data_IF_442794554431
#
_entry.id   IF_442794554431
#
_cell.length_a   1.000
_cell.length_b   1.000
_cell.length_c   1.000
_cell.angle_alpha   90.00
_cell.angle_beta   90.00
_cell.angle_gamma   90.00
#
_symmetry.space_group_name_H-M   'P 1'
#
loop_
_entity.id
_entity.type
_entity.pdbx_description
1 polymer ?
#
# COMPACT_ATOMS: atom_id res chain seq x y z
N UNK A 1 20.63 -28.74 -1.76
CA UNK A 1 18.98 -28.49 -2.11
C UNK A 1 19.13 -26.84 -2.59
N UNK A 2 18.65 -26.68 -4.00
CA UNK A 2 18.59 -25.24 -3.96
C UNK A 2 17.26 -24.96 -4.21
N UNK A 3 16.04 -24.87 -3.39
CA UNK A 3 14.92 -24.84 -4.10
C UNK A 3 14.66 -23.23 -5.23
N UNK A 4 14.05 -23.48 -6.26
CA UNK A 4 14.07 -22.52 -7.20
C UNK A 4 12.88 -21.94 -6.54
N UNK A 5 13.14 -20.31 -6.19
CA UNK A 5 12.14 -19.44 -5.70
C UNK A 5 12.19 -18.83 -6.68
N UNK A 6 10.76 -18.97 -7.18
CA UNK A 6 9.97 -18.26 -8.44
C UNK A 6 10.11 -16.86 -8.34
N UNK A 7 10.48 -16.41 -9.92
CA UNK A 7 10.09 -14.58 -9.89
C UNK A 7 8.89 -14.28 -9.52
N UNK A 8 7.92 -14.61 -9.67
CA UNK A 8 6.73 -14.43 -9.63
C UNK A 8 6.07 -13.64 -8.09
N UNK A 9 6.86 -14.52 -6.92
CA UNK A 9 7.05 -13.76 -5.71
C UNK A 9 7.12 -12.30 -5.66
N UNK A 10 8.11 -12.19 -6.11
CA UNK A 10 8.77 -11.11 -6.47
C UNK A 10 7.83 -10.00 -6.43
N UNK A 11 7.70 -10.11 -7.99
CA UNK A 11 6.19 -9.21 -8.95
C UNK A 11 4.94 -9.50 -8.31
N UNK A 12 4.71 -9.91 -7.22
CA UNK A 12 3.04 -10.34 -6.53
C UNK A 12 3.29 -9.23 -5.10
N UNK A 13 4.46 -9.49 -4.49
CA UNK A 13 4.72 -8.07 -3.51
C UNK A 13 5.04 -6.63 -3.52
N UNK A 14 5.61 -6.70 -4.78
CA UNK A 14 5.39 -5.44 -5.76
C UNK A 14 4.29 -4.85 -5.94
N UNK A 15 3.54 -6.15 -6.85
CA UNK A 15 1.75 -5.53 -6.81
C UNK A 15 0.81 -5.40 -5.66
N UNK A 16 1.54 -5.40 -4.27
CA UNK A 16 0.41 -5.23 -3.17
C UNK A 16 1.17 -4.20 -2.98
N UNK A 17 2.13 -3.55 -2.85
CA UNK A 17 2.45 -2.05 -2.53
C UNK A 17 2.55 -0.96 -3.24
N UNK A 18 1.53 -1.50 -4.63
CA UNK A 18 1.30 -0.45 -5.63
C UNK A 18 -0.28 -0.54 -5.04
N UNK A 19 -0.77 -1.24 -4.54
CA UNK A 19 -2.30 -1.22 -3.86
C UNK A 19 -2.43 0.63 -3.41
N UNK A 20 -1.29 0.57 -2.68
CA UNK A 20 -1.52 1.82 -1.66
C UNK A 20 -1.12 2.90 -2.02
N UNK A 21 -1.31 3.26 -3.70
CA UNK A 21 -0.94 4.58 -4.25
C UNK A 21 -1.78 4.94 -4.97
N UNK A 22 -3.11 5.14 -3.97
CA UNK A 22 -4.44 5.33 -4.98
C UNK A 22 -3.80 7.11 -5.25
N UNK A 23 -4.36 7.73 -6.29
CA UNK A 23 -4.33 9.53 -6.33
C UNK A 23 -5.57 10.00 -6.37
N UNK A 24 -5.91 10.51 -4.99
CA UNK A 24 -7.32 11.35 -5.08
C UNK A 24 -7.13 12.43 -6.58
N UNK A 25 -6.21 12.89 -6.58
CA UNK A 25 -6.04 14.45 -7.16
C UNK A 25 -5.87 13.73 -8.73
N UNK A 26 -6.12 12.70 -9.35
CA UNK A 26 -6.30 11.48 -10.94
C UNK A 26 -7.75 11.67 -10.61
N UNK A 27 -8.45 10.82 -9.30
CA UNK A 27 -10.27 11.28 -9.08
C UNK A 27 -10.26 12.36 -9.94
N UNK A 28 -10.04 13.42 -9.17
CA UNK A 28 -10.67 14.94 -9.66
C UNK A 28 -10.44 15.51 -10.93
N UNK A 29 -9.29 15.11 -11.05
CA UNK A 29 -8.65 15.37 -12.73
C UNK A 29 -9.53 14.37 -13.25
N UNK A 30 -10.03 13.24 -13.61
CA UNK A 30 -10.82 12.78 -14.26
C UNK A 30 -12.62 13.01 -14.17
N UNK A 31 -13.06 13.10 -12.59
CA UNK A 31 -14.40 14.04 -12.46
C UNK A 31 -14.53 15.53 -13.33
N UNK A 32 -13.31 15.87 -13.25
CA UNK A 32 -13.05 17.41 -13.67
C UNK A 32 -13.16 16.91 -15.61
N UNK A 33 -12.55 16.57 -16.37
CA UNK A 33 -12.72 16.42 -17.39
C UNK A 33 -13.44 15.39 -17.79
N UNK A 34 -14.31 14.74 -17.42
CA UNK A 34 -15.63 13.97 -17.83
C UNK A 34 -17.16 14.86 -17.36
N UNK A 35 -16.86 15.89 -16.54
CA UNK A 35 -17.83 17.03 -15.90
C UNK A 35 -18.67 15.99 -15.13
N UNK A 36 -18.17 15.10 -14.40
CA UNK A 36 -19.01 14.22 -13.44
C UNK A 36 -18.87 14.59 -12.04
N UNK A 37 -19.97 15.38 -11.28
CA UNK A 37 -19.94 15.81 -10.08
C UNK A 37 -20.26 14.29 -9.00
N UNK A 38 -20.09 14.60 -7.49
CA UNK A 38 -19.81 13.35 -7.09
C UNK A 38 -21.24 12.38 -6.91
N UNK A 39 -21.90 12.89 -7.62
CA UNK A 39 -23.25 12.57 -7.19
C UNK A 39 -23.59 11.13 -8.13
N UNK A 40 -22.78 11.68 -9.39
CA UNK A 40 -23.61 11.40 -10.71
C UNK A 40 -21.73 9.95 -10.57
N UNK A 41 -20.58 10.42 -10.27
CA UNK A 41 -19.75 9.08 -9.57
C UNK A 41 -20.51 8.06 -9.15
N UNK A 42 -21.20 8.65 -7.77
CA UNK A 42 -21.68 7.64 -6.61
C UNK A 42 -22.68 6.85 -7.53
N UNK A 43 -23.29 7.23 -8.06
CA UNK A 43 -24.68 6.07 -8.92
C UNK A 43 -24.21 5.78 -9.65
N UNK A 44 -22.95 5.95 -10.73
CA UNK A 44 -22.67 5.41 -11.47
C UNK A 44 -21.40 3.97 -11.25
N UNK A 45 -20.88 4.80 -9.80
CA UNK A 45 -19.78 3.37 -9.10
C UNK A 45 -20.48 2.41 -8.27
N UNK A 46 -21.44 2.68 -7.83
CA UNK A 46 -22.35 1.76 -6.77
C UNK A 46 -21.34 1.87 -5.35
N UNK A 47 -20.46 3.09 -5.09
CA UNK A 47 -20.17 3.42 -4.21
C UNK A 47 -20.58 3.79 -3.34
N UNK A 48 -20.89 4.02 -2.06
CA UNK A 48 -21.71 5.02 -0.97
C UNK A 48 -20.92 6.15 -0.42
N UNK A 49 -22.08 7.26 -0.48
CA UNK A 49 -21.84 8.55 -1.07
C UNK A 49 -19.85 8.73 0.64
N UNK A 50 -20.47 8.34 1.84
CA UNK A 50 -19.26 8.39 2.66
C UNK A 50 -17.99 8.02 2.48
N UNK A 51 -18.50 6.63 1.47
CA UNK A 51 -16.97 5.84 0.96
C UNK A 51 -16.28 6.47 -0.39
N UNK A 52 -16.91 7.51 -1.29
CA UNK A 52 -16.50 8.57 -1.87
C UNK A 52 -15.73 9.31 -1.59
N UNK A 53 -17.04 9.91 -0.61
CA UNK A 53 -16.15 11.52 -0.24
C UNK A 53 -15.02 11.06 0.85
N UNK A 54 -14.97 10.41 1.84
CA UNK A 54 -13.66 9.78 2.13
C UNK A 54 -12.22 9.09 1.34
N UNK A 55 -12.94 8.42 0.08
CA UNK A 55 -11.44 8.20 -0.95
C UNK A 55 -11.17 9.95 -1.60
N UNK A 56 -12.02 10.98 -1.67
CA UNK A 56 -11.17 12.32 -2.25
C UNK A 56 -10.88 12.97 -1.34
N UNK A 57 -11.45 13.31 -0.48
CA UNK A 57 -11.14 14.22 0.52
C UNK A 57 -10.74 13.80 1.70
N UNK A 58 -10.17 12.73 2.43
CA UNK A 58 -9.42 11.49 4.00
C UNK A 58 -8.14 11.80 3.20
N UNK A 59 -7.01 12.37 4.01
CA UNK A 59 -5.56 11.71 3.83
C UNK A 59 -5.23 10.28 4.20
N UNK A 60 -6.08 9.88 4.57
CA UNK A 60 -6.00 8.39 5.24
C UNK A 60 -7.17 7.38 4.59
N UNK A 61 -7.07 7.05 3.71
CA UNK A 61 -8.51 6.36 3.10
C UNK A 61 -7.61 5.55 1.54
N UNK A 62 -7.76 3.93 2.24
CA UNK A 62 -7.34 2.57 1.71
C UNK A 62 -8.41 2.31 0.50
N UNK A 63 -8.70 3.22 -0.53
CA UNK A 63 -9.92 2.09 -1.39
C UNK A 63 -9.75 0.35 -1.54
N UNK A 64 -10.50 -0.54 -1.52
CA UNK A 64 -10.50 -2.01 -2.49
C UNK A 64 -10.16 -2.19 -3.28
N UNK A 65 -9.91 -3.11 -4.18
CA UNK A 65 -9.71 -2.96 -5.52
C UNK A 65 -11.08 -3.41 -5.96
N UNK A 66 -12.07 -3.63 -5.72
CA UNK A 66 -13.74 -3.57 -6.12
C UNK A 66 -13.94 -1.90 -6.28
N UNK A 67 -13.35 -1.14 -5.53
CA UNK A 67 -13.69 0.48 -4.92
C UNK A 67 -13.06 1.05 -6.38
N UNK A 68 -11.86 0.68 -6.18
CA UNK A 68 -11.03 1.05 -7.52
C UNK A 68 -11.51 0.73 -9.15
N UNK A 69 -11.77 -0.50 -9.13
CA UNK A 69 -12.33 -1.19 -10.43
C UNK A 69 -13.38 -0.70 -10.64
N UNK A 70 -14.48 -0.57 -10.04
CA UNK A 70 -15.98 0.21 -10.22
C UNK A 70 -15.14 1.95 -10.61
N UNK A 71 -14.47 2.40 -9.91
CA UNK A 71 -14.28 3.84 -10.70
C UNK A 71 -13.22 3.81 -11.81
N UNK A 72 -12.45 2.86 -12.33
CA UNK A 72 -11.87 2.83 -13.85
C UNK A 72 -12.89 2.30 -14.15
N UNK A 73 -14.02 2.21 -14.74
CA UNK A 73 -15.30 1.41 -15.62
C UNK A 73 -16.01 2.54 -15.29
N UNK A 74 -16.34 3.71 -14.48
CA UNK A 74 -16.69 4.75 -15.15
C UNK A 74 -16.07 5.77 -15.08
N UNK A 75 -14.95 6.20 -15.29
CA UNK A 75 -13.81 6.93 -16.12
C UNK A 75 -13.60 6.56 -17.28
N UNK A 76 -13.94 4.89 -17.42
CA UNK A 76 -13.10 4.47 -18.73
C UNK A 76 -11.48 4.30 -19.19
N UNK A 77 -10.71 4.19 -18.05
CA UNK A 77 -9.44 4.32 -17.76
C UNK A 77 -9.07 2.63 -17.08
N UNK A 78 -8.14 2.32 -17.43
CA UNK A 78 -7.50 1.15 -16.27
C UNK A 78 -6.94 1.78 -15.22
N UNK A 79 -7.06 0.45 -14.27
CA UNK A 79 -7.24 0.74 -13.00
C UNK A 79 -5.29 1.61 -12.49
N UNK A 80 -4.06 1.07 -13.65
CA UNK A 80 -3.26 1.69 -13.65
C UNK A 80 -3.12 3.05 -13.73
N UNK A 81 -4.53 3.36 -14.33
CA UNK A 81 -4.44 4.89 -14.43
C UNK A 81 -4.90 5.69 -13.54
N UNK A 82 -5.70 4.89 -12.41
CA UNK A 82 -6.13 5.80 -11.25
C UNK A 82 -5.04 5.21 -9.90
N UNK A 83 -4.15 4.64 -10.48
CA UNK A 83 -3.10 4.54 -9.33
C UNK A 83 -1.62 5.00 -10.13
N UNK A 84 -1.02 5.47 -9.13
CA UNK A 84 0.11 6.42 -9.77
C UNK A 84 1.24 5.17 -9.87
N UNK A 85 1.93 4.31 -11.18
CA UNK A 85 3.08 4.04 -11.18
C UNK A 85 4.24 4.55 -10.81
N UNK A 86 4.47 5.88 -10.88
CA UNK A 86 5.92 6.80 -11.01
C UNK A 86 5.89 7.27 -9.42
N UNK A 87 4.94 6.65 -8.38
CA UNK A 87 4.95 6.35 -7.12
C UNK A 87 5.82 5.42 -6.70
N UNK A 88 7.18 5.22 -6.73
CA UNK A 88 8.33 4.84 -6.51
C UNK A 88 7.90 5.77 -4.56
N UNK A 89 8.03 4.92 -3.99
CA UNK A 89 8.23 5.51 -2.62
C UNK A 89 9.13 6.47 -3.13
N UNK A 90 8.88 7.97 -2.88
CA UNK A 90 9.78 8.88 -4.39
C UNK A 90 11.41 8.87 -3.55
N UNK A 91 12.20 8.22 -4.50
CA UNK A 91 13.22 7.96 -4.06
C UNK A 91 14.22 9.09 -3.83
N UNK A 92 14.06 9.26 -2.27
CA UNK A 92 15.17 9.44 -1.54
C UNK A 92 15.78 8.21 -1.58
N UNK A 93 16.80 8.23 -2.80
CA UNK A 93 18.23 7.25 -2.59
C UNK A 93 18.54 7.81 -1.04
N UNK A 94 17.80 7.01 -0.47
CA UNK A 94 18.62 6.46 0.51
C UNK A 94 19.51 5.41 0.30
N UNK A 95 21.30 5.91 0.23
CA UNK A 95 21.98 5.76 -0.66
C UNK A 95 22.17 4.51 -0.06
N UNK A 96 21.52 3.12 -1.15
CA UNK A 96 21.21 1.93 -1.31
C UNK A 96 21.91 1.18 0.08
N UNK A 97 21.19 1.28 1.16
CA UNK A 97 21.95 0.39 2.19
C UNK A 97 22.31 1.22 3.66
N UNK A 98 22.00 2.96 3.84
CA UNK A 98 22.17 3.61 5.11
C UNK A 98 20.71 3.52 5.59
N UNK A 99 21.38 3.09 6.89
CA UNK A 99 20.16 2.72 8.12
C UNK A 99 20.13 4.55 8.83
N UNK A 100 19.43 5.27 8.42
CA UNK A 100 19.47 6.95 8.77
C UNK A 100 19.15 6.87 10.50
N UNK A 101 18.09 6.19 10.78
CA UNK A 101 18.00 6.05 12.35
C UNK A 101 17.95 4.69 12.61
N UNK A 102 19.06 4.69 13.74
CA UNK A 102 19.37 2.98 13.96
C UNK A 102 18.37 2.68 14.72
N UNK A 103 17.84 3.54 15.68
CA UNK A 103 16.61 3.02 16.81
C UNK A 103 15.10 2.97 15.88
N UNK A 104 14.70 3.61 15.19
CA UNK A 104 13.63 3.05 14.26
C UNK A 104 13.80 2.17 13.91
N UNK A 105 15.21 1.53 12.98
CA UNK A 105 15.38 0.34 12.45
C UNK A 105 14.93 -0.57 13.29
N UNK A 106 15.78 -0.71 14.71
CA UNK A 106 15.38 -1.81 15.78
C UNK A 106 13.75 -1.88 16.13
N UNK A 107 13.60 -1.18 16.71
CA UNK A 107 12.01 -0.79 16.76
C UNK A 107 10.96 -1.37 15.64
N UNK A 108 11.33 -1.13 14.12
CA UNK A 108 10.78 -1.80 12.68
C UNK A 108 10.70 -3.41 13.45
N UNK A 109 12.39 -3.82 13.53
CA UNK A 109 12.35 -5.01 13.35
C UNK A 109 12.00 -5.79 14.79
N UNK A 110 12.00 -5.25 16.04
CA UNK A 110 11.56 -5.80 16.97
C UNK A 110 9.66 -5.77 17.09
N UNK A 111 9.19 -4.67 16.51
CA UNK A 111 7.67 -5.03 16.09
C UNK A 111 7.73 -6.03 15.22
N UNK A 112 8.02 -6.44 14.28
CA UNK A 112 7.96 -7.09 13.38
C UNK A 112 8.10 -8.58 14.07
N UNK A 113 8.94 -9.02 14.72
CA UNK A 113 8.97 -10.35 15.43
C UNK A 113 7.64 -10.20 16.10
N UNK A 114 7.48 -9.43 16.92
CA UNK A 114 6.59 -9.24 17.80
C UNK A 114 5.28 -9.62 17.57
N UNK A 115 4.56 -8.72 16.59
CA UNK A 115 3.29 -9.24 15.70
C UNK A 115 3.27 -10.44 15.13
N UNK A 116 4.66 -11.26 14.72
CA UNK A 116 4.84 -12.80 14.26
C UNK A 116 4.31 -13.09 15.07
N UNK A 117 5.17 -13.22 15.95
CA UNK A 117 4.87 -14.17 17.48
C UNK A 117 3.36 -14.39 17.78
N UNK A 118 2.71 -12.89 18.02
CA UNK A 118 1.19 -13.09 18.73
C UNK A 118 0.31 -13.93 17.64
N UNK A 119 0.81 -13.60 16.04
CA UNK A 119 -0.09 -14.54 15.01
C UNK A 119 0.26 -15.66 15.16
N UNK A 120 1.27 -16.01 15.76
CA UNK A 120 2.14 -17.64 15.10
C UNK A 120 2.21 -17.87 13.53
N UNK A 121 2.70 -17.04 13.06
CA UNK A 121 3.57 -16.94 11.57
C UNK A 121 4.88 -16.76 11.75
N UNK A 122 5.44 -17.97 11.11
CA UNK A 122 6.77 -18.20 10.47
C UNK A 122 6.90 -17.06 9.36
N UNK A 123 7.97 -16.12 9.73
CA UNK A 123 8.45 -15.08 8.63
C UNK A 123 9.68 -16.20 8.38
N UNK A 124 9.65 -16.03 6.93
CA UNK A 124 11.58 -16.57 6.21
C UNK A 124 12.04 -15.01 6.17
N UNK A 125 13.36 -15.02 5.90
CA UNK A 125 14.46 -14.55 5.84
C UNK A 125 13.84 -13.26 4.74
N UNK A 126 13.22 -13.62 3.73
CA UNK A 126 13.22 -12.46 2.40
C UNK A 126 11.56 -11.88 2.99
N UNK A 127 10.64 -12.42 3.55
CA UNK A 127 9.62 -11.99 3.70
C UNK A 127 10.40 -10.40 4.84
N UNK A 128 10.45 -11.45 6.26
CA UNK A 128 11.05 -10.94 6.97
C UNK A 128 12.09 -9.49 6.42
N UNK A 129 13.23 -9.48 5.81
CA UNK A 129 13.48 -8.25 5.02
C UNK A 129 12.85 -7.59 4.30
N UNK A 130 11.87 -8.02 3.70
CA UNK A 130 11.15 -6.97 2.91
C UNK A 130 10.03 -6.17 3.66
N UNK A 131 9.68 -6.81 5.00
CA UNK A 131 8.45 -6.58 5.57
C UNK A 131 9.33 -4.99 6.35
N UNK A 132 10.85 -5.45 6.99
CA UNK A 132 11.34 -4.19 7.28
C UNK A 132 11.93 -3.33 6.56
N UNK A 133 12.19 -3.35 5.27
CA UNK A 133 12.59 -2.30 4.88
C UNK A 133 11.27 -1.34 4.39
N UNK A 134 10.21 -1.89 4.08
CA UNK A 134 9.00 -1.34 3.97
C UNK A 134 8.22 -0.70 5.05
N UNK A 135 8.21 -1.13 6.21
CA UNK A 135 7.85 -0.39 7.63
C UNK A 135 9.09 0.77 8.20
N UNK A 136 9.86 0.33 7.63
CA UNK A 136 11.30 1.78 7.81
C UNK A 136 11.29 2.55 7.47
N UNK A 137 11.07 2.72 6.16
CA UNK A 137 11.05 4.07 4.99
C UNK A 137 9.43 4.59 4.74
N UNK A 138 8.62 3.75 5.26
CA UNK A 138 7.05 4.12 5.91
C UNK A 138 7.28 5.06 7.19
N UNK A 139 7.72 4.76 8.22
CA UNK A 139 8.01 5.63 9.20
C UNK A 139 9.14 6.65 9.02
N UNK A 140 10.49 6.44 8.46
CA UNK A 140 10.97 7.30 7.99
C UNK A 140 10.29 8.36 7.63
N UNK A 141 9.59 8.34 6.30
CA UNK A 141 9.44 9.53 5.47
C UNK A 141 7.58 9.83 6.37
N UNK A 142 6.89 9.47 7.72
CA UNK A 142 6.07 10.14 8.30
C UNK A 142 6.53 10.90 9.76
N UNK A 143 8.10 11.05 9.47
CA UNK A 143 9.12 11.41 10.47
C UNK A 143 8.85 11.14 12.30
N UNK A 144 8.56 9.58 11.83
CA UNK A 144 8.36 8.92 13.16
C UNK A 144 9.62 8.61 13.70
N UNK A 145 9.89 8.31 14.81
CA UNK A 145 10.77 7.34 15.61
C UNK A 145 10.16 6.64 16.42
N UNK A 146 9.37 5.91 15.65
CA UNK A 146 8.61 4.65 16.28
C UNK A 146 7.82 3.72 14.76
N UNK A 147 8.18 2.50 14.91
CA UNK A 147 7.15 1.75 13.84
C UNK A 147 5.74 2.22 13.97
N UNK A 148 5.38 1.82 12.60
CA UNK A 148 3.62 2.01 12.69
C UNK A 148 3.12 1.10 12.78
N UNK A 149 2.66 0.64 13.86
CA UNK A 149 1.70 -0.84 14.13
C UNK A 149 0.57 -0.86 13.01
N UNK A 150 -0.39 0.06 12.15
CA UNK A 150 -1.18 -0.74 12.14
C UNK A 150 -0.79 -0.60 10.34
N UNK A 151 0.39 0.03 10.05
CA UNK A 151 0.83 -0.55 8.61
C UNK A 151 1.55 -1.94 8.45
N UNK A 152 2.42 -2.21 9.74
CA UNK A 152 2.81 -3.73 9.53
C UNK A 152 1.69 -4.54 10.12
N UNK A 153 0.76 -4.41 10.56
CA UNK A 153 -0.72 -5.00 10.82
C UNK A 153 -1.28 -5.35 9.30
N UNK A 154 -1.20 -4.60 8.72
CA UNK A 154 -1.85 -3.92 7.28
C UNK A 154 -0.96 -5.28 5.75
N UNK A 155 0.56 -4.79 6.57
CA UNK A 155 1.74 -5.55 5.42
C UNK A 155 1.23 -7.68 6.18
N UNK A 156 1.09 -7.93 6.72
CA UNK A 156 1.60 -9.10 7.89
C UNK A 156 -0.04 -9.95 7.10
N UNK A 157 -1.21 -9.07 7.44
CA UNK A 157 -2.67 -9.79 6.65
C UNK A 157 -2.51 -9.74 5.83
N UNK A 158 -2.34 -9.13 4.19
CA UNK A 158 -1.30 -9.26 3.36
C UNK A 158 -0.69 -10.41 3.02
N UNK A 159 0.02 -10.80 3.92
CA UNK A 159 0.73 -12.21 3.84
C UNK A 159 0.22 -13.61 3.97
N UNK A 160 -0.75 -13.45 4.88
CA UNK A 160 -1.45 -14.22 5.21
C UNK A 160 -2.28 -14.66 4.55
N UNK A 161 -2.67 -13.51 3.96
CA UNK A 161 -4.13 -13.99 2.59
C UNK A 161 -3.39 -14.65 1.61
N UNK A 162 -2.55 -15.07 1.58
CA UNK A 162 -1.80 -16.03 0.31
C UNK A 162 -2.00 -17.24 0.85
N UNK A 163 -2.47 -18.00 2.11
CA UNK A 163 -2.31 -19.50 1.85
C UNK A 163 -4.15 -19.77 1.61
N UNK A 164 -5.02 -19.00 0.92
CA UNK A 164 -6.10 -19.47 0.34
C UNK A 164 -6.22 -19.01 -1.16
#
# INVERSE_FOLDING_TARGET
>A
MIYPYNCSQRLIIKRIIYMHNFTKEKIKEKMAELRLSYKEVENKSGIPKNSLWKLINSERFNPTLKTISALSEVFHCSISDLVDPSFTPNNTKLKTGLILNKKLYKDCTEAIFSEADKRAIDLNYDDFTLILKELYAFSIKKNSNKSDKFFLEFILEKLLNRIF
#
